data_IF_318980087732
#
_entry.id   IF_318980087732
#
_cell.length_a   1.000
_cell.length_b   1.000
_cell.length_c   1.000
_cell.angle_alpha   90.00
_cell.angle_beta   90.00
_cell.angle_gamma   90.00
#
_symmetry.space_group_name_H-M   'P 1'
#
loop_
_entity.id
_entity.type
_entity.pdbx_description
1 polymer ?
#
# COMPACT_ATOMS: atom_id res chain seq x y z
N UNK A 1 -1.48 -14.95 4.07
CA UNK A 1 -1.83 -13.97 5.51
C UNK A 1 -2.32 -12.88 4.81
N UNK A 2 -3.46 -11.84 5.31
CA UNK A 2 -4.10 -11.14 4.26
C UNK A 2 -3.50 -9.66 5.35
N UNK A 3 -3.13 -8.48 4.57
CA UNK A 3 -2.27 -7.52 5.05
C UNK A 3 -2.70 -5.97 4.27
N UNK A 4 -3.19 -5.04 5.27
CA UNK A 4 -3.54 -4.07 4.88
C UNK A 4 -2.52 -2.72 5.25
N UNK A 5 -2.17 -2.18 4.40
CA UNK A 5 -1.52 -1.08 4.89
C UNK A 5 -1.91 0.35 4.63
N UNK A 6 -2.60 0.54 6.03
CA UNK A 6 -3.61 1.44 6.50
C UNK A 6 -3.67 3.00 7.13
N UNK A 7 -3.89 3.50 5.97
CA UNK A 7 -4.01 5.30 6.91
C UNK A 7 -5.14 5.76 7.46
N UNK A 8 -5.84 5.31 9.18
CA UNK A 8 -7.57 6.05 9.31
C UNK A 8 -7.99 7.01 8.82
N UNK A 9 -6.99 7.79 8.35
CA UNK A 9 -7.19 9.18 8.21
C UNK A 9 -7.83 9.53 6.50
N UNK A 10 -7.94 8.32 5.29
CA UNK A 10 -7.89 8.08 4.02
C UNK A 10 -9.26 7.46 4.02
N UNK A 11 -10.21 8.22 3.68
CA UNK A 11 -11.98 7.53 3.15
C UNK A 11 -11.82 6.59 2.61
N UNK A 12 -11.00 6.61 1.62
CA UNK A 12 -10.44 5.03 0.41
C UNK A 12 -10.04 4.05 1.63
N UNK A 13 -9.27 4.24 2.50
CA UNK A 13 -8.66 3.53 2.79
C UNK A 13 -9.38 2.87 4.09
N UNK A 14 -10.50 3.35 4.67
CA UNK A 14 -11.31 3.45 5.68
C UNK A 14 -12.18 2.23 4.60
N UNK A 15 -12.31 2.55 3.28
CA UNK A 15 -13.22 1.73 2.96
C UNK A 15 -12.59 0.17 2.20
N UNK A 16 -11.44 0.39 2.23
CA UNK A 16 -10.87 -0.83 1.76
C UNK A 16 -10.35 -1.35 3.24
N UNK A 17 -10.41 -1.45 4.34
CA UNK A 17 -9.99 -1.73 5.19
C UNK A 17 -11.45 -2.69 5.85
N UNK A 18 -12.90 -1.70 5.38
CA UNK A 18 -13.93 -2.85 5.44
C UNK A 18 -14.02 -3.90 5.03
N UNK A 19 -14.15 -3.96 3.35
CA UNK A 19 -13.81 -5.06 2.80
C UNK A 19 -12.84 -5.96 2.79
N UNK A 20 -11.89 -5.42 3.08
CA UNK A 20 -10.85 -6.72 3.35
C UNK A 20 -10.80 -7.49 5.05
N UNK A 21 -11.67 -6.64 6.10
CA UNK A 21 -12.20 -7.36 7.08
C UNK A 21 -13.30 -8.45 7.12
N UNK A 22 -14.09 -7.75 6.05
CA UNK A 22 -15.65 -9.15 5.79
C UNK A 22 -15.00 -10.34 5.14
N UNK A 23 -13.90 -9.88 3.89
CA UNK A 23 -13.55 -10.89 3.08
C UNK A 23 -12.24 -12.24 4.62
N UNK A 24 -12.52 -11.21 5.20
CA UNK A 24 -11.22 -11.96 6.75
C UNK A 24 -12.36 -12.77 7.46
N UNK A 25 -13.53 -12.13 7.63
CA UNK A 25 -14.31 -12.85 8.67
C UNK A 25 -15.31 -14.28 8.03
N UNK A 26 -15.43 -13.91 6.99
CA UNK A 26 -15.92 -15.23 5.89
C UNK A 26 -14.90 -16.29 5.88
N UNK A 27 -13.90 -15.70 5.56
CA UNK A 27 -12.83 -17.05 5.42
C UNK A 27 -12.12 -17.21 6.88
N UNK A 28 -12.68 -17.20 7.49
CA UNK A 28 -11.78 -16.84 9.08
C UNK A 28 -10.02 -16.44 9.28
N UNK A 29 -9.93 -15.31 8.45
CA UNK A 29 -8.54 -15.03 8.57
C UNK A 29 -8.54 -14.01 8.96
N UNK A 30 -8.83 -13.24 9.65
CA UNK A 30 -8.18 -11.62 10.39
C UNK A 30 -7.50 -11.46 9.92
N UNK A 31 -7.55 -9.85 9.00
CA UNK A 31 -6.15 -9.07 8.28
C UNK A 31 -5.02 -8.13 9.49
N UNK A 32 -4.07 -8.74 8.74
CA UNK A 32 -3.23 -7.90 10.31
C UNK A 32 -3.33 -6.41 9.35
N UNK A 33 -3.83 -5.55 9.96
CA UNK A 33 -3.89 -3.84 9.84
C UNK A 33 -2.35 -3.03 10.31
N UNK A 34 -1.53 -2.91 9.21
CA UNK A 34 -0.18 -2.22 9.11
C UNK A 34 -0.50 -0.78 9.54
N UNK A 35 -0.60 0.59 10.13
CA UNK A 35 -0.77 1.35 9.92
C UNK A 35 0.79 2.50 9.82
N UNK A 36 0.97 2.77 8.45
CA UNK A 36 2.31 2.71 7.91
C UNK A 36 2.94 3.78 8.36
N UNK A 37 2.12 5.16 8.90
CA UNK A 37 2.64 6.26 9.53
C UNK A 37 3.13 6.08 10.77
N UNK A 38 2.19 4.98 11.38
CA UNK A 38 3.30 4.73 12.89
C UNK A 38 4.35 3.81 13.09
N UNK A 39 4.19 3.02 12.38
CA UNK A 39 4.84 1.48 11.96
C UNK A 39 5.40 2.20 10.49
N UNK A 40 6.29 2.94 10.19
CA UNK A 40 6.99 2.63 8.97
C UNK A 40 7.59 1.44 8.24
N UNK A 41 7.47 1.00 7.01
CA UNK A 41 7.86 -0.02 6.39
C UNK A 41 9.26 0.52 6.34
N UNK A 42 10.68 -0.71 5.99
CA UNK A 42 11.52 -0.19 5.76
C UNK A 42 11.73 -0.28 4.51
N UNK A 43 12.79 0.03 4.02
CA UNK A 43 13.92 -0.26 2.67
C UNK A 43 13.30 -1.52 2.30
N UNK A 44 13.49 -2.67 2.81
CA UNK A 44 13.56 -3.59 2.40
C UNK A 44 11.96 -4.26 2.14
N UNK A 45 11.15 -4.34 2.77
CA UNK A 45 9.84 -4.32 3.44
C UNK A 45 9.07 -3.30 1.92
N UNK A 46 9.63 -2.27 1.59
CA UNK A 46 9.28 -1.43 0.31
C UNK A 46 9.90 -2.19 -1.43
N UNK A 47 11.09 -2.98 -1.19
CA UNK A 47 11.68 -3.64 -2.09
C UNK A 47 10.52 -4.90 -2.59
N UNK A 48 10.18 -5.63 -1.35
CA UNK A 48 9.20 -6.54 -1.50
C UNK A 48 8.05 -6.95 -1.83
N UNK A 49 7.20 -5.54 -1.69
CA UNK A 49 5.79 -4.79 -1.36
C UNK A 49 5.76 -4.23 -3.19
N UNK A 50 7.20 -3.59 -3.97
CA UNK A 50 7.08 -3.39 -5.00
C UNK A 50 6.96 -4.42 -5.92
N UNK A 51 7.69 -5.38 -5.90
CA UNK A 51 7.75 -6.99 -6.11
C UNK A 51 6.28 -7.65 -6.42
N UNK A 52 5.45 -7.42 -5.34
CA UNK A 52 4.26 -8.29 -5.50
C UNK A 52 3.45 -7.36 -5.93
N UNK A 53 3.62 -6.09 -6.19
CA UNK A 53 2.48 -4.98 -6.71
C UNK A 53 2.84 -5.48 -8.40
N UNK A 54 3.96 -5.44 -8.57
CA UNK A 54 4.65 -5.85 -9.88
C UNK A 54 4.36 -4.54 -10.52
N UNK A 55 4.61 -3.36 -10.11
CA UNK A 55 4.93 -2.02 -11.01
C UNK A 55 6.20 -1.42 -10.65
N UNK A 56 6.56 -0.21 -11.34
CA UNK A 56 7.10 -0.05 -11.11
C UNK A 56 7.09 1.48 -9.84
N UNK A 57 8.20 1.55 -9.43
CA UNK A 57 8.29 2.53 -7.55
C UNK A 57 7.46 3.71 -8.25
N UNK A 58 7.47 4.57 -9.39
CA UNK A 58 6.24 5.57 -9.52
C UNK A 58 5.26 5.52 -8.91
N UNK A 59 4.66 4.37 -9.23
CA UNK A 59 2.98 4.14 -9.11
C UNK A 59 2.79 3.90 -7.57
N UNK A 60 3.70 3.67 -6.59
CA UNK A 60 3.89 3.14 -4.78
C UNK A 60 3.98 4.79 -4.58
N UNK A 61 4.24 5.90 -5.23
CA UNK A 61 4.15 7.04 -4.47
C UNK A 61 3.35 8.08 -4.70
N UNK A 62 2.96 8.89 -3.61
CA UNK A 62 1.65 10.06 -4.13
C UNK A 62 2.46 11.35 -4.59
N UNK A 63 2.13 11.03 -5.65
CA UNK A 63 2.78 12.65 -6.31
C UNK A 63 1.51 13.78 -6.16
N UNK A 64 1.02 14.10 -5.32
CA UNK A 64 0.48 15.23 -4.62
C UNK A 64 0.99 15.69 -2.98
N UNK A 65 1.97 14.72 -2.90
CA UNK A 65 2.51 15.30 -1.56
C UNK A 65 3.46 16.17 -1.85
N UNK A 66 3.88 17.05 -1.21
CA UNK A 66 4.91 18.49 -1.14
C UNK A 66 6.20 17.96 -1.04
N UNK A 67 6.50 16.53 -0.36
CA UNK A 67 7.15 16.30 -0.42
C UNK A 67 7.99 15.60 -1.77
N UNK A 68 7.36 15.24 -2.70
CA UNK A 68 7.44 14.56 -3.55
C UNK A 68 8.33 16.12 -4.80
N UNK A 69 7.99 16.82 -4.65
CA UNK A 69 8.51 17.99 -5.46
C UNK A 69 9.86 18.39 -5.10
N UNK A 70 9.80 18.24 -3.67
CA UNK A 70 10.79 19.01 -2.70
C UNK A 70 11.67 18.01 -2.82
N UNK A 71 11.70 16.84 -2.91
CA UNK A 71 12.74 15.90 -3.03
C UNK A 71 12.87 15.67 -4.47
N UNK A 72 12.33 16.25 -5.10
CA UNK A 72 12.29 15.85 -6.68
C UNK A 72 12.17 14.45 -7.23
N UNK A 73 11.14 13.77 -7.08
CA UNK A 73 11.34 12.68 -6.98
C UNK A 73 10.87 12.59 -8.60
N UNK A 74 10.34 13.38 -9.22
CA UNK A 74 9.40 13.42 -10.55
C UNK A 74 10.48 11.81 -11.35
N UNK A 75 11.51 12.49 -11.46
CA UNK A 75 12.13 11.15 -12.42
C UNK A 75 13.20 10.63 -11.74
N UNK A 76 13.11 10.38 -10.23
CA UNK A 76 13.92 9.78 -9.48
C UNK A 76 14.07 8.18 -10.23
N UNK A 77 15.09 7.39 -9.71
CA UNK A 77 14.83 5.68 -10.09
C UNK A 77 14.00 5.56 -8.84
N UNK A 78 13.75 3.74 -9.07
CA UNK A 78 13.27 2.71 -8.40
C UNK A 78 13.39 3.11 -7.09
N UNK A 79 14.79 2.89 -7.05
CA UNK A 79 15.78 2.56 -5.21
C UNK A 79 15.84 4.31 -5.22
N UNK A 80 16.01 5.30 -5.48
CA UNK A 80 15.65 6.77 -4.81
C UNK A 80 14.16 6.89 -4.53
N UNK A 81 13.15 6.02 -5.20
CA UNK A 81 11.68 6.21 -4.65
C UNK A 81 11.87 5.44 -3.25
N UNK A 82 12.23 4.23 -3.29
CA UNK A 82 11.75 3.69 -2.48
C UNK A 82 12.17 4.22 -1.00
N UNK A 83 13.72 4.78 -1.28
CA UNK A 83 14.12 5.57 0.06
C UNK A 83 13.34 6.17 0.82
N UNK A 84 13.08 7.29 -0.55
CA UNK A 84 12.27 8.40 -0.10
C UNK A 84 10.98 7.72 0.63
N UNK A 85 10.63 6.86 0.59
CA UNK A 85 9.13 6.63 1.54
C UNK A 85 9.98 5.76 2.63
N UNK A 86 11.09 5.38 2.46
CA UNK A 86 11.33 4.55 3.35
C UNK A 86 11.62 5.70 4.75
N UNK A 87 12.10 6.82 4.28
CA UNK A 87 12.12 8.16 5.20
C UNK A 87 11.04 9.05 5.75
N UNK A 88 9.87 9.06 4.40
CA UNK A 88 8.95 9.82 4.33
C UNK A 88 7.44 9.23 4.65
N UNK A 89 7.02 8.16 5.23
CA UNK A 89 5.92 7.18 4.91
C UNK A 89 4.64 7.99 4.41
N UNK A 90 4.18 9.01 4.67
CA UNK A 90 3.09 9.60 3.91
C UNK A 90 3.34 9.44 2.42
N UNK A 91 4.28 9.56 1.73
CA UNK A 91 4.30 9.49 0.36
C UNK A 91 3.88 7.89 0.13
N UNK A 92 3.95 7.15 0.74
CA UNK A 92 3.31 5.52 -0.07
C UNK A 92 1.48 5.77 -0.28
N UNK A 93 1.67 5.23 -1.50
CA UNK A 93 -0.19 5.11 -1.77
C UNK A 93 -0.52 4.72 -0.75
N UNK A 94 -1.67 4.46 -0.86
CA UNK A 94 -2.67 3.70 -0.34
C UNK A 94 -3.98 3.74 -0.63
N UNK A 95 -4.64 2.81 -0.10
CA UNK A 95 -4.48 1.56 0.67
C UNK A 95 -3.62 0.48 -0.25
N UNK A 96 -3.03 -0.24 0.55
CA UNK A 96 -2.38 -1.69 -0.54
C UNK A 96 -2.69 -2.86 0.76
N UNK A 97 -2.83 -3.82 -0.19
CA UNK A 97 -3.33 -4.63 0.45
C UNK A 97 -2.90 -5.96 0.01
N UNK A 98 -2.29 -7.21 0.64
CA UNK A 98 -1.18 -7.89 0.31
C UNK A 98 -2.07 -9.25 1.04
N UNK A 99 -2.31 -10.52 0.05
CA UNK A 99 -2.77 -11.58 0.11
C UNK A 99 -1.80 -12.31 -0.66
N UNK A 100 -1.15 -13.37 -0.36
CA UNK A 100 -1.13 -14.72 -1.21
C UNK A 100 0.52 -14.44 -1.83
N UNK A 101 1.26 -13.41 -1.59
CA UNK A 101 3.13 -13.34 -2.13
C UNK A 101 2.03 -12.09 -3.44
N UNK A 102 1.19 -11.59 -3.42
CA UNK A 102 0.58 -10.49 -4.19
C UNK A 102 0.31 -9.24 -3.90
N UNK A 103 -0.09 -8.44 -4.29
CA UNK A 103 -0.25 -7.13 -3.64
C UNK A 103 -1.10 -6.10 -4.62
N UNK A 104 -2.29 -4.97 -4.21
CA UNK A 104 -2.86 -4.21 -4.87
C UNK A 104 -3.09 -3.24 -4.23
N UNK A 105 -2.52 -2.09 -4.82
CA UNK A 105 -2.96 -0.31 -4.52
C UNK A 105 -4.52 -0.39 -4.72
N UNK A 106 -5.62 -0.36 -3.72
CA UNK A 106 -7.00 -0.87 -4.05
C UNK A 106 -7.65 0.87 -4.27
N UNK A 107 -7.29 1.41 -5.08
CA UNK A 107 -7.78 2.84 -5.75
C UNK A 107 -8.44 2.56 -7.06
N UNK A 108 -9.79 2.38 -6.75
CA UNK A 108 -10.67 2.73 -5.84
C UNK A 108 -10.73 1.15 -5.45
N UNK A 109 -11.19 1.33 -4.06
CA UNK A 109 -11.34 0.12 -3.33
C UNK A 109 -12.27 -1.02 -3.73
N UNK A 110 -13.25 -0.31 -4.74
CA UNK A 110 -13.93 -2.13 -5.57
C UNK A 110 -13.08 -2.99 -5.87
N UNK A 111 -11.55 -2.44 -6.26
CA UNK A 111 -11.14 -3.58 -7.28
C UNK A 111 -10.97 -4.40 -6.58
N UNK A 112 -10.72 -4.27 -5.05
CA UNK A 112 -11.05 -5.46 -4.08
C UNK A 112 -11.93 -7.06 -4.40
N UNK A 113 -13.35 -6.47 -4.70
CA UNK A 113 -14.09 -7.17 -4.66
C UNK A 113 -13.89 -8.57 -6.00
N UNK A 114 -12.84 -8.74 -6.98
CA UNK A 114 -13.01 -9.58 -7.55
C UNK A 114 -11.31 -10.17 -7.40
N UNK A 115 -10.15 -9.41 -6.66
CA UNK A 115 -9.06 -9.29 -6.47
C UNK A 115 -9.02 -10.81 -5.46
N UNK A 116 -9.88 -10.05 -4.05
CA UNK A 116 -9.56 -10.80 -3.06
C UNK A 116 -10.10 -12.90 -3.05
N UNK A 117 -11.13 -12.81 -4.00
CA UNK A 117 -11.36 -13.72 -4.58
C UNK A 117 -10.46 -14.73 -5.48
N UNK A 118 -9.40 -14.07 -6.45
CA UNK A 118 -8.85 -15.07 -7.17
C UNK A 118 -7.81 -15.33 -6.09
N UNK A 119 -7.36 -15.00 -4.79
CA UNK A 119 -6.50 -15.66 -4.14
C UNK A 119 -6.88 -17.08 -3.64
#
# INVERSE_FOLDING_TARGET
MLTIYHNPRCSKSREALALVQQFGERHGQPPQVVEYLKTPPTLEQLRELQRQLGVPAQAMVRSNEAEYDSLQLAHADDETLLRAVAGCPKLLQRPIVVQRGRALIARPPELLDDWLQQG
#
